data_IF_268768505824
#
_entry.id   IF_268768505824
#
_cell.length_a   1.000
_cell.length_b   1.000
_cell.length_c   1.000
_cell.angle_alpha   90.00
_cell.angle_beta   90.00
_cell.angle_gamma   90.00
#
_symmetry.space_group_name_H-M   'P 1'
#
loop_
_entity.id
_entity.type
_entity.pdbx_description
1 polymer ?
#
# COMPACT_ATOMS: atom_id res chain seq x y z
N UNK A 1 4.94 -5.02 15.61
CA UNK A 1 5.39 -4.50 14.18
C UNK A 1 6.15 -5.44 14.20
N UNK A 2 6.20 -5.90 12.97
CA UNK A 2 6.92 -7.20 11.93
C UNK A 2 7.97 -6.35 11.51
N UNK A 3 8.89 -7.08 11.32
CA UNK A 3 10.82 -6.95 10.35
C UNK A 3 11.10 -8.34 9.94
N UNK A 4 11.48 -7.77 8.90
CA UNK A 4 11.76 -8.99 7.91
C UNK A 4 10.80 -8.97 6.88
N UNK A 5 11.06 -10.58 6.18
CA UNK A 5 9.99 -10.66 5.16
C UNK A 5 8.38 -11.11 5.00
N UNK A 6 7.55 -10.29 4.39
CA UNK A 6 6.62 -10.17 4.39
C UNK A 6 6.34 -11.55 3.76
N UNK A 7 5.07 -12.04 4.35
CA UNK A 7 4.04 -13.49 3.69
C UNK A 7 3.52 -12.98 2.77
N UNK A 8 4.42 -13.83 1.49
CA UNK A 8 3.42 -13.46 -0.24
C UNK A 8 2.38 -14.12 -0.01
N UNK A 9 1.12 -13.56 -1.08
CA UNK A 9 -0.25 -14.23 -0.94
C UNK A 9 -0.92 -13.88 -2.21
N UNK A 10 -0.80 -15.08 -2.87
CA UNK A 10 -0.83 -15.32 -4.20
C UNK A 10 -2.19 -14.88 -4.78
N UNK A 11 -3.26 -15.50 -3.90
CA UNK A 11 -5.07 -14.55 -4.12
C UNK A 11 -5.18 -13.16 -3.90
N UNK A 12 -4.51 -12.66 -3.19
CA UNK A 12 -4.21 -10.91 -2.40
C UNK A 12 -3.51 -10.02 -3.52
N UNK A 13 -2.21 -10.72 -4.44
CA UNK A 13 -1.75 -10.26 -5.37
C UNK A 13 -2.57 -10.22 -6.51
N UNK A 14 -3.22 -11.47 -7.40
CA UNK A 14 -4.02 -11.15 -8.26
C UNK A 14 -5.43 -10.37 -7.68
N UNK A 15 -5.90 -10.04 -6.89
CA UNK A 15 -7.13 -9.34 -6.84
C UNK A 15 -6.50 -8.29 -6.79
N UNK A 16 -5.13 -7.33 -6.32
CA UNK A 16 -4.49 -6.10 -6.42
C UNK A 16 -4.79 -5.51 -7.69
N UNK A 17 -4.09 -6.38 -8.89
CA UNK A 17 -3.86 -6.67 -9.95
C UNK A 17 -5.37 -6.32 -11.23
N UNK A 18 -6.25 -7.24 -10.67
CA UNK A 18 -7.14 -7.20 -11.55
C UNK A 18 -8.82 -6.04 -10.56
N UNK A 19 -9.67 -6.63 -10.25
CA UNK A 19 -10.71 -6.07 -8.83
C UNK A 19 -10.01 -4.59 -8.49
N UNK A 20 -9.16 -4.63 -7.57
CA UNK A 20 -8.13 -4.05 -7.10
C UNK A 20 -7.18 -2.61 -7.47
N UNK A 21 -7.15 -3.13 -9.16
CA UNK A 21 -6.74 -1.91 -10.04
C UNK A 21 -8.01 -0.81 -10.89
N UNK A 22 -9.18 -1.38 -11.09
CA UNK A 22 -10.22 -0.96 -11.52
C UNK A 22 -10.80 0.22 -10.30
N UNK A 23 -10.70 -0.50 -9.52
CA UNK A 23 -11.47 0.36 -8.34
C UNK A 23 -10.58 1.93 -7.46
N UNK A 24 -9.54 1.25 -7.99
CA UNK A 24 -8.44 2.45 -7.60
C UNK A 24 -8.53 3.58 -8.65
N UNK A 25 -8.84 3.26 -10.26
CA UNK A 25 -8.91 3.79 -11.30
C UNK A 25 -9.74 4.82 -10.99
N UNK A 26 -10.98 4.00 -11.10
CA UNK A 26 -12.06 5.10 -10.42
C UNK A 26 -12.44 5.97 -9.04
N UNK A 27 -11.54 5.79 -7.90
CA UNK A 27 -11.55 6.61 -6.99
C UNK A 27 -10.52 7.69 -7.14
N UNK A 28 -9.58 7.48 -8.41
CA UNK A 28 -8.17 8.92 -8.83
C UNK A 28 -9.23 9.85 -9.58
N UNK A 29 -10.06 9.30 -10.44
CA UNK A 29 -11.21 10.14 -11.33
C UNK A 29 -12.04 11.05 -10.53
N UNK A 30 -12.33 10.32 -9.67
CA UNK A 30 -13.59 11.19 -8.89
C UNK A 30 -13.12 12.25 -8.09
N UNK A 31 -12.29 11.70 -7.21
CA UNK A 31 -11.38 12.30 -6.10
C UNK A 31 -10.19 12.56 -5.91
N UNK A 32 -10.11 14.41 -6.61
CA UNK A 32 -8.65 14.96 -6.45
C UNK A 32 -7.79 14.55 -5.53
N UNK A 33 -7.74 14.83 -4.14
CA UNK A 33 -7.29 14.38 -3.33
C UNK A 33 -6.60 12.87 -2.96
N UNK A 34 -7.01 11.93 -3.91
CA UNK A 34 -6.96 10.29 -3.74
C UNK A 34 -5.35 9.89 -4.11
N UNK A 35 -4.58 9.40 -3.36
CA UNK A 35 -3.28 8.89 -3.75
C UNK A 35 -2.58 10.00 -3.85
N UNK A 36 -2.65 11.70 -3.42
CA UNK A 36 -1.88 12.27 -3.47
C UNK A 36 -0.93 12.78 -2.53
N UNK A 37 0.52 12.68 -2.01
CA UNK A 37 1.62 12.91 -1.42
C UNK A 37 0.85 13.84 0.15
N UNK A 38 1.28 13.45 1.48
CA UNK A 38 0.63 14.39 2.59
C UNK A 38 -0.51 13.63 2.65
N UNK A 39 -1.56 13.19 1.90
CA UNK A 39 -2.98 13.88 2.22
C UNK A 39 -3.66 12.17 3.65
N UNK A 40 -2.35 11.27 4.02
CA UNK A 40 -2.07 10.31 4.68
C UNK A 40 -2.49 10.70 6.20
N UNK A 41 -1.37 11.50 6.16
CA UNK A 41 -0.76 12.33 7.31
C UNK A 41 -1.30 13.03 7.92
N UNK A 42 -2.54 14.49 6.88
CA UNK A 42 -3.69 15.12 6.99
C UNK A 42 -4.79 14.37 7.64
N UNK A 43 -5.37 12.83 7.00
CA UNK A 43 -6.11 12.51 7.18
C UNK A 43 -6.14 11.37 8.62
N UNK A 44 -4.93 10.82 8.76
CA UNK A 44 -5.03 9.82 10.03
C UNK A 44 -3.28 9.73 10.29
N UNK A 45 -2.54 10.52 11.33
CA UNK A 45 -0.93 10.75 10.93
C UNK A 45 -0.78 9.30 11.97
N UNK A 46 -1.03 8.81 12.98
CA UNK A 46 -0.70 7.79 13.56
C UNK A 46 -0.51 6.51 12.76
N UNK A 47 -1.86 6.05 12.16
CA UNK A 47 -1.62 5.30 10.81
C UNK A 47 -0.64 5.17 9.50
N UNK A 48 -0.30 6.36 9.27
CA UNK A 48 0.72 7.22 8.47
C UNK A 48 1.98 6.72 9.15
N UNK A 49 1.98 7.17 10.36
CA UNK A 49 3.55 7.09 10.53
C UNK A 49 3.52 5.26 10.87
N UNK A 50 2.73 4.86 11.31
CA UNK A 50 3.00 2.80 11.43
C UNK A 50 3.20 2.30 9.98
N UNK A 51 2.83 2.63 8.86
CA UNK A 51 2.56 2.31 7.89
C UNK A 51 4.11 3.09 7.60
N UNK A 52 4.57 3.80 7.32
CA UNK A 52 5.87 4.04 7.01
C UNK A 52 7.43 3.19 7.66
N UNK A 53 6.81 3.11 8.95
CA UNK A 53 8.02 2.22 9.66
C UNK A 53 8.04 0.99 9.20
N UNK A 54 6.51 0.32 9.11
CA UNK A 54 6.34 -0.86 8.75
C UNK A 54 6.79 -1.17 7.06
N UNK A 55 7.09 -0.30 6.54
CA UNK A 55 7.47 0.00 4.84
C UNK A 55 9.08 -0.39 5.26
N UNK A 56 9.80 0.36 6.06
CA UNK A 56 11.15 0.14 6.12
C UNK A 56 11.64 -0.79 6.84
N UNK A 57 11.02 -1.29 7.67
CA UNK A 57 11.54 -2.66 8.60
C UNK A 57 11.22 -3.84 7.92
N UNK A 58 10.27 -3.86 6.62
CA UNK A 58 9.70 -5.18 5.98
C UNK A 58 10.28 -5.39 4.64
N UNK A 59 10.65 -6.67 4.29
CA UNK A 59 10.76 -6.89 2.71
C UNK A 59 10.19 -7.71 2.12
N UNK A 60 9.84 -7.62 1.33
CA UNK A 60 8.75 -8.46 0.32
C UNK A 60 9.44 -9.43 -0.58
N UNK A 61 8.94 -10.30 -0.76
CA UNK A 61 9.50 -11.23 -1.72
C UNK A 61 9.66 -10.56 -3.06
N UNK A 62 8.90 -9.97 -3.86
CA UNK A 62 9.31 -9.14 -4.69
C UNK A 62 10.31 -8.11 -4.70
N UNK A 63 10.74 -7.62 -3.52
CA UNK A 63 12.03 -6.56 -3.65
C UNK A 63 13.36 -7.33 -3.49
N UNK A 64 13.45 -8.67 -3.06
CA UNK A 64 14.63 -9.76 -2.83
C UNK A 64 14.64 -10.09 -4.47
N UNK A 65 13.80 -10.58 -5.14
CA UNK A 65 13.65 -10.89 -6.93
C UNK A 65 14.31 -9.95 -8.10
N UNK A 66 14.26 -8.89 -7.17
CA UNK A 66 14.77 -8.11 -8.20
C UNK A 66 16.08 -7.59 -8.40
#
# INVERSE_FOLDING_TARGET
>A
MKIGVRKPSLKKAIKASTTGKAKRAVKKAVNPLYGKKGVGLAKNPKRSVKNAVYKKTTVGVKDLLK
#
